data_IF_874805872785
#
_entry.id   IF_874805872785
#
_cell.length_a   1.000
_cell.length_b   1.000
_cell.length_c   1.000
_cell.angle_alpha   90.00
_cell.angle_beta   90.00
_cell.angle_gamma   90.00
#
_symmetry.space_group_name_H-M   'P 1'
#
loop_
_entity.id
_entity.type
_entity.pdbx_description
1 polymer ?
#
# COMPACT_ATOMS: atom_id res chain seq x y z
N UNK A 1 6.57 -11.16 10.24
CA UNK A 1 5.60 -12.00 10.98
C UNK A 1 4.69 -11.31 9.62
N UNK A 2 3.90 -13.00 9.54
CA UNK A 2 2.98 -13.03 8.06
C UNK A 2 1.68 -12.88 8.51
N UNK A 3 1.88 -13.35 9.97
CA UNK A 3 -0.13 -13.94 10.20
C UNK A 3 -0.96 -12.85 9.82
N UNK A 4 -0.72 -11.68 10.17
CA UNK A 4 -2.00 -10.53 9.37
C UNK A 4 -2.60 -10.72 8.28
N UNK A 5 -1.92 -11.40 7.10
CA UNK A 5 -2.01 -11.62 6.00
C UNK A 5 -2.93 -12.78 5.24
N UNK A 6 -4.07 -12.92 4.46
CA UNK A 6 -5.04 -14.16 4.02
C UNK A 6 -3.86 -14.85 3.07
N UNK A 7 -4.12 -16.55 3.52
CA UNK A 7 -3.20 -17.13 2.64
C UNK A 7 -3.23 -16.92 1.55
N UNK A 8 -4.40 -16.38 0.66
CA UNK A 8 -5.45 -16.03 -0.63
C UNK A 8 -5.01 -14.63 -1.01
N UNK A 9 -4.20 -13.63 0.01
CA UNK A 9 -3.82 -12.48 -0.22
C UNK A 9 -3.08 -11.93 -1.74
N UNK A 10 -3.78 -10.74 -2.39
CA UNK A 10 -3.14 -10.21 -3.82
C UNK A 10 -2.89 -9.24 -3.49
N UNK A 11 -1.58 -8.70 -3.79
CA UNK A 11 -0.93 -7.20 -4.13
C UNK A 11 -0.94 -7.18 -5.57
N UNK A 12 -1.44 -5.68 -6.10
CA UNK A 12 -1.80 -5.23 -7.16
C UNK A 12 -0.64 -3.35 -7.20
N UNK A 13 0.40 -3.39 -7.64
CA UNK A 13 1.26 -2.56 -8.00
C UNK A 13 0.94 -1.85 -9.24
N UNK A 14 0.28 -0.54 -9.03
CA UNK A 14 -0.48 0.59 -10.10
C UNK A 14 0.83 1.52 -10.49
N UNK A 15 1.89 0.98 -11.34
CA UNK A 15 3.09 1.53 -11.11
C UNK A 15 3.23 2.64 -12.03
N UNK A 16 3.78 3.87 -11.78
CA UNK A 16 3.99 5.29 -12.59
C UNK A 16 4.95 4.70 -13.54
N UNK A 17 5.68 4.12 -13.37
CA UNK A 17 6.56 3.85 -14.66
C UNK A 17 6.59 1.74 -14.65
N UNK A 18 6.27 1.35 -15.85
CA UNK A 18 6.43 0.00 -16.20
C UNK A 18 4.72 -0.59 -15.97
N UNK A 19 5.09 -2.14 -16.70
CA UNK A 19 3.61 -2.78 -16.31
C UNK A 19 2.98 -2.94 -14.59
N UNK A 20 2.00 -3.11 -14.84
CA UNK A 20 1.09 -3.56 -13.59
C UNK A 20 1.52 -4.96 -13.33
N UNK A 21 2.07 -4.67 -11.42
CA UNK A 21 2.41 -5.95 -11.29
C UNK A 21 1.21 -6.69 -10.17
N UNK A 22 0.95 -7.85 -10.48
CA UNK A 22 0.60 -8.91 -9.87
C UNK A 22 1.19 -9.49 -8.39
N UNK A 23 1.11 -9.94 -6.97
CA UNK A 23 1.18 -11.08 -6.53
C UNK A 23 0.64 -11.82 -5.89
N UNK A 24 1.00 -12.75 -5.80
CA UNK A 24 -0.36 -13.97 -4.77
C UNK A 24 0.38 -14.52 -3.98
N UNK A 25 -0.80 -15.05 -3.12
CA UNK A 25 -0.28 -15.71 -1.85
C UNK A 25 0.65 -14.91 -1.20
N UNK A 26 0.84 -15.65 -0.17
CA UNK A 26 1.29 -14.54 1.19
C UNK A 26 2.93 -14.62 0.97
N UNK A 27 3.81 -16.02 0.94
CA UNK A 27 4.78 -15.54 0.99
C UNK A 27 5.22 -14.57 -0.70
N UNK A 28 5.06 -14.33 -1.65
CA UNK A 28 5.20 -13.54 -2.84
C UNK A 28 4.82 -12.14 -2.39
N UNK A 29 3.50 -11.62 -1.93
CA UNK A 29 3.56 -10.32 -1.17
C UNK A 29 4.87 -10.17 -0.13
N UNK A 30 4.92 -10.55 0.97
CA UNK A 30 5.56 -10.76 1.99
C UNK A 30 6.83 -10.26 1.72
N UNK A 31 7.85 -11.29 0.31
CA UNK A 31 9.07 -11.01 0.18
C UNK A 31 8.74 -9.36 -0.88
N UNK A 32 7.96 -9.06 -1.23
CA UNK A 32 7.66 -7.51 -2.20
C UNK A 32 7.47 -6.50 -0.77
N UNK A 33 6.69 -6.50 0.09
CA UNK A 33 6.91 -5.93 1.22
C UNK A 33 8.20 -5.83 1.88
N UNK A 34 9.27 -7.05 1.64
CA UNK A 34 10.33 -6.67 2.29
C UNK A 34 11.45 -5.79 1.64
N UNK A 35 10.95 -6.22 -0.16
CA UNK A 35 12.29 -5.27 -1.08
C UNK A 35 11.30 -3.90 -1.24
N UNK A 36 10.41 -3.33 -0.58
CA UNK A 36 10.05 -2.03 -0.33
C UNK A 36 10.33 -1.39 0.76
N UNK A 37 11.00 -2.48 1.73
CA UNK A 37 10.71 -1.79 2.96
C UNK A 37 12.20 -0.56 3.60
N UNK A 38 12.85 -0.38 2.80
CA UNK A 38 13.59 1.20 2.84
C UNK A 38 12.52 2.25 2.79
N UNK A 39 11.59 2.25 2.28
CA UNK A 39 10.11 3.27 2.50
C UNK A 39 9.30 3.54 3.51
N UNK A 40 9.61 2.04 4.62
CA UNK A 40 9.35 2.35 5.50
C UNK A 40 9.12 3.52 6.97
N UNK A 41 10.30 4.45 6.74
CA UNK A 41 10.72 5.55 7.32
C UNK A 41 9.74 7.25 7.32
N UNK A 42 9.06 6.48 5.67
CA UNK A 42 8.92 7.33 5.10
C UNK A 42 7.06 7.78 4.82
N UNK A 43 6.43 6.62 5.56
CA UNK A 43 5.04 6.30 5.46
C UNK A 43 4.28 6.91 6.54
N UNK A 44 3.02 6.79 6.36
CA UNK A 44 2.12 7.72 7.64
C UNK A 44 1.04 7.08 7.08
N UNK A 45 0.22 6.64 8.28
CA UNK A 45 -1.20 6.12 8.53
C UNK A 45 -1.96 6.94 7.78
N UNK A 46 -2.70 6.61 7.26
CA UNK A 46 -3.62 7.42 6.55
C UNK A 46 -5.13 6.95 6.70
N UNK A 47 -6.62 7.05 6.01
CA UNK A 47 -7.65 6.45 5.45
C UNK A 47 -7.33 6.74 4.38
N UNK A 48 -7.70 5.97 3.05
CA UNK A 48 -7.85 6.15 1.76
C UNK A 48 -9.00 5.52 0.72
N UNK A 49 -9.80 6.64 0.18
CA UNK A 49 -11.06 6.13 0.71
C UNK A 49 -11.96 5.82 1.72
N UNK A 50 -11.94 5.86 2.66
CA UNK A 50 -12.47 5.39 3.63
C UNK A 50 -11.69 3.81 4.10
N UNK A 51 -11.01 3.08 3.36
CA UNK A 51 -10.23 2.28 3.65
C UNK A 51 -9.02 2.47 4.62
N UNK A 52 -8.27 1.16 5.23
CA UNK A 52 -7.24 1.47 5.79
C UNK A 52 -5.60 1.24 5.04
N UNK A 53 -5.13 2.45 5.16
CA UNK A 53 -3.66 2.62 4.41
C UNK A 53 -2.74 3.68 5.11
N UNK A 54 -1.55 3.33 4.07
CA UNK A 54 -0.45 4.54 4.38
C UNK A 54 -0.12 5.51 2.99
N UNK A 55 0.47 6.27 3.63
CA UNK A 55 1.01 7.29 2.04
C UNK A 55 2.28 7.36 2.30
N UNK A 56 2.79 7.09 1.39
CA UNK A 56 4.55 7.33 1.20
C UNK A 56 4.91 8.95 1.20
N UNK A 57 5.13 9.39 1.51
CA UNK A 57 6.00 11.30 1.48
C UNK A 57 7.43 11.26 1.01
N UNK A 58 7.92 11.97 0.23
CA UNK A 58 8.75 12.76 -0.29
C UNK A 58 9.05 14.15 0.56
N UNK A 59 9.76 14.40 1.16
CA UNK A 59 9.50 15.86 1.96
C UNK A 59 7.83 15.96 2.84
N UNK A 60 6.87 16.95 2.22
CA UNK A 60 6.04 17.02 2.61
C UNK A 60 4.91 16.64 1.49
N UNK A 61 5.52 15.87 0.52
CA UNK A 61 4.85 15.39 -1.10
C UNK A 61 4.45 14.14 -1.15
N UNK A 62 3.16 14.41 -1.19
CA UNK A 62 3.05 12.87 -1.00
C UNK A 62 3.33 11.67 -2.47
N UNK A 63 3.69 10.69 -2.82
CA UNK A 63 4.34 10.22 -3.80
C UNK A 63 3.51 8.60 -4.06
N UNK A 64 3.38 7.89 -2.74
CA UNK A 64 3.04 6.79 -3.31
C UNK A 64 1.53 6.44 -2.12
N UNK A 65 1.09 5.63 -2.06
CA UNK A 65 -0.09 5.24 -1.71
C UNK A 65 0.02 3.32 -1.59
N UNK A 66 -0.12 2.80 -0.24
CA UNK A 66 -0.42 1.31 0.17
C UNK A 66 -1.86 1.61 0.45
N UNK A 67 -3.13 1.29 -0.14
CA UNK A 67 -4.40 0.67 0.46
C UNK A 67 -4.34 -0.79 0.80
N UNK A 68 -5.07 -0.74 1.71
CA UNK A 68 -5.46 -2.63 2.30
C UNK A 68 -6.80 -2.41 1.97
N UNK A 69 -7.10 -3.96 1.85
CA UNK A 69 -8.27 -4.36 2.05
C UNK A 69 -8.70 -5.83 3.27
N UNK A 70 -9.48 -5.38 4.25
CA UNK A 70 -9.15 -5.93 5.82
C UNK A 70 -10.61 -6.86 5.73
N UNK A 71 -10.53 -7.72 6.09
CA UNK A 71 -11.61 -9.05 6.20
C UNK A 71 -11.38 -9.24 7.40
N UNK A 72 -11.83 -9.06 8.43
CA UNK A 72 -11.80 -9.54 9.89
C UNK A 72 -10.29 -9.17 10.02
N UNK A 73 -9.55 -9.67 10.36
CA UNK A 73 -8.14 -9.26 11.22
C UNK A 73 -7.35 -9.61 9.99
N UNK A 74 -7.55 -10.07 8.94
CA UNK A 74 -6.69 -10.08 7.48
C UNK A 74 -6.64 -9.42 6.75
N UNK A 75 -5.49 -9.13 6.41
CA UNK A 75 -5.75 -8.57 4.73
C UNK A 75 -5.62 -9.34 3.36
N UNK A 76 -6.86 -8.79 2.56
CA UNK A 76 -6.70 -10.29 1.62
C UNK A 76 -6.48 -9.26 0.37
N UNK A 77 -6.37 -7.88 0.27
CA UNK A 77 -5.63 -7.02 -0.39
C UNK A 77 -4.80 -6.01 -0.29
N UNK A 78 -3.87 -6.12 -0.98
CA UNK A 78 -2.92 -4.79 -1.03
C UNK A 78 -2.88 -4.16 -2.39
N UNK A 79 -3.50 -2.80 -2.51
CA UNK A 79 -3.01 -1.83 -3.96
C UNK A 79 -2.21 -0.73 -3.72
N UNK A 80 -1.40 -0.78 -4.12
CA UNK A 80 -0.30 0.31 -4.17
C UNK A 80 -0.12 1.11 -5.80
N UNK A 81 -0.60 2.45 -5.37
CA UNK A 81 -0.15 3.35 -6.49
C UNK A 81 1.03 4.41 -6.08
N UNK A 82 1.92 4.07 -7.07
CA UNK A 82 3.39 5.48 -6.64
C UNK A 82 3.53 6.56 -8.07
N UNK A 83 2.38 6.73 -8.90
CA UNK A 83 1.84 7.92 -9.33
C UNK A 83 1.28 9.10 -8.45
N UNK A 84 2.38 10.01 -8.87
CA UNK A 84 1.90 11.43 -7.80
C UNK A 84 0.28 12.14 -8.46
N UNK A 85 0.27 11.48 -9.32
CA UNK A 85 -1.07 12.44 -10.61
C UNK A 85 -1.80 11.76 -9.93
N UNK A 86 -2.20 10.13 -10.07
CA UNK A 86 -3.12 9.12 -9.05
C UNK A 86 -3.61 9.55 -7.74
N UNK A 87 -2.18 9.53 -7.22
CA UNK A 87 -1.87 9.99 -5.66
C UNK A 87 -3.12 11.29 -5.11
N UNK A 88 -2.39 12.29 -5.92
CA UNK A 88 -3.11 13.68 -5.46
C UNK A 88 -5.15 13.41 -6.08
N UNK A 89 -5.39 12.75 -6.28
CA UNK A 89 -7.13 12.24 -6.80
C UNK A 89 -7.66 11.95 -5.72
N UNK A 90 -6.94 11.12 -4.85
CA UNK A 90 -7.87 10.17 -3.80
C UNK A 90 -8.22 10.89 -2.55
N UNK A 91 -9.07 10.23 -1.96
CA UNK A 91 -9.52 10.93 -0.90
C UNK A 91 -8.87 10.31 0.32
N UNK A 92 -7.97 11.49 0.89
CA UNK A 92 -6.81 10.79 2.05
C UNK A 92 -7.38 11.62 3.27
N UNK A 93 -7.57 11.45 4.45
CA UNK A 93 -8.10 11.16 5.46
C UNK A 93 -7.07 10.98 6.66
N UNK A 94 -6.78 11.62 8.23
CA UNK A 94 -6.62 10.90 9.18
C UNK A 94 -4.67 11.23 8.64
N UNK A 95 -3.87 11.78 8.05
CA UNK A 95 -3.07 11.98 8.00
C UNK A 95 -2.16 12.59 9.68
N UNK A 96 -1.73 11.98 10.60
CA UNK A 96 -1.27 12.80 11.63
C UNK A 96 0.02 13.18 11.39
N UNK A 97 0.43 14.37 12.21
CA UNK A 97 2.14 14.79 11.81
C UNK A 97 2.68 14.07 12.29
#
# INVERSE_FOLDING_TARGET
MIAVLDPGVVLRAHRRDGDPLELRGTEHVARGALSARRFAPYVRPALINGAAGVLAFDGERPFAVLAFTVVGDRAVAIDVFNDPEVVAKLDIRGITA
#
